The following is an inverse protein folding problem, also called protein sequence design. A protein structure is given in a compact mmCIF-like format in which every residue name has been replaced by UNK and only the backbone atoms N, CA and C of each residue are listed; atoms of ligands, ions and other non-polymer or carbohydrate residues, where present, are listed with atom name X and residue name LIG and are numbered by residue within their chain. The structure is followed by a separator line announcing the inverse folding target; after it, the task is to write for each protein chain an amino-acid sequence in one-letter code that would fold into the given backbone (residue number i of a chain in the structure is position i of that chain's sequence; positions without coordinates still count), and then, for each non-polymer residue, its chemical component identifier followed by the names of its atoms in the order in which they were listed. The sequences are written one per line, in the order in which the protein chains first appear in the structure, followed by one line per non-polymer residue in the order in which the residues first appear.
data_IF_385521269647
#
_entry.id   IF_385521269647
#
_cell.length_a   1.000
_cell.length_b   1.000
_cell.length_c   1.000
_cell.angle_alpha   90.00
_cell.angle_beta   90.00
_cell.angle_gamma   90.00
#
_symmetry.space_group_name_H-M   'P 1'
#
loop_
_entity.id
_entity.type
_entity.pdbx_description
1 polymer ?
#
# COMPACT_ATOMS: atom_id res chain seq x y z
N UNK A 1 -6.43 11.54 -10.02
CA UNK A 1 -5.75 9.97 -10.79
C UNK A 1 -4.54 9.75 -10.99
N UNK A 2 -4.16 10.27 -12.48
CA UNK A 2 -2.60 10.57 -12.79
C UNK A 2 -1.46 10.70 -11.54
N UNK A 3 -1.45 11.37 -10.95
CA UNK A 3 -0.66 11.47 -10.11
C UNK A 3 -0.36 10.84 -8.85
N UNK A 4 -1.23 9.96 -8.68
CA UNK A 4 -1.82 8.41 -7.75
C UNK A 4 -0.64 7.64 -8.60
N UNK A 5 -1.21 7.79 -9.56
CA UNK A 5 -0.53 6.83 -10.56
C UNK A 5 0.86 6.13 -11.05
N UNK A 6 1.20 7.77 -11.02
CA UNK A 6 2.68 8.24 -11.09
C UNK A 6 3.71 8.25 -9.61
N UNK A 7 2.98 8.35 -8.57
CA UNK A 7 3.38 7.95 -7.10
C UNK A 7 3.29 6.44 -6.71
N UNK A 8 2.35 5.66 -7.51
CA UNK A 8 2.97 4.43 -7.47
C UNK A 8 4.08 3.80 -7.98
N UNK A 9 4.05 4.53 -8.86
CA UNK A 9 5.39 3.81 -9.69
C UNK A 9 6.80 4.93 -8.63
N UNK A 10 6.91 5.64 -8.58
CA UNK A 10 7.64 5.65 -7.33
C UNK A 10 8.01 5.23 -6.07
N UNK A 11 7.15 5.05 -5.80
CA UNK A 11 7.49 3.70 -4.26
C UNK A 11 7.36 2.43 -4.30
N UNK A 12 7.36 2.02 -6.24
CA UNK A 12 7.72 0.86 -6.58
C UNK A 12 8.90 1.03 -6.62
N UNK A 13 9.56 2.02 -6.99
CA UNK A 13 10.83 2.18 -7.74
C UNK A 13 12.06 2.20 -6.12
N UNK A 14 11.35 3.08 -4.97
CA UNK A 14 11.67 3.06 -3.84
C UNK A 14 12.13 1.53 -3.37
N UNK A 15 10.92 0.65 -3.38
CA UNK A 15 10.72 -0.65 -3.25
C UNK A 15 12.32 -1.58 -3.56
N UNK A 16 12.32 -1.55 -5.27
CA UNK A 16 12.83 -2.18 -5.90
C UNK A 16 14.16 -1.72 -5.45
N UNK A 17 14.84 -0.81 -5.02
CA UNK A 17 15.93 -0.55 -4.52
C UNK A 17 16.31 -0.62 -3.10
N UNK A 18 15.41 -1.02 -2.52
CA UNK A 18 15.59 -1.51 -0.94
C UNK A 18 15.69 -2.70 -1.14
N UNK A 19 14.61 -3.50 -1.99
CA UNK A 19 15.31 -4.89 -2.21
C UNK A 19 16.06 -5.51 -2.42
N UNK A 20 17.19 -4.81 -3.25
CA UNK A 20 17.95 -5.50 -4.05
C UNK A 20 19.55 -5.03 -2.69
N UNK A 21 19.24 -3.88 -2.02
CA UNK A 21 19.88 -4.05 -0.75
C UNK A 21 19.77 -5.30 0.09
N UNK A 22 18.59 -5.61 0.57
CA UNK A 22 18.16 -6.56 1.57
C UNK A 22 19.11 -7.88 0.91
N UNK A 23 18.73 -7.71 -0.67
CA UNK A 23 18.95 -9.32 -0.97
C UNK A 23 20.62 -9.19 -0.98
N UNK A 24 21.43 -8.53 -1.45
CA UNK A 24 22.79 -8.39 -1.66
C UNK A 24 23.64 -8.21 0.16
N UNK A 25 23.04 -8.09 1.34
CA UNK A 25 23.62 -8.43 2.76
C UNK A 25 22.98 -9.59 2.91
N UNK A 26 21.66 -9.90 2.33
CA UNK A 26 21.52 -11.50 3.02
C UNK A 26 20.34 -11.33 4.21
N UNK A 27 19.73 -10.13 3.76
CA UNK A 27 18.52 -10.09 5.43
C UNK A 27 17.63 -11.07 5.13
N UNK A 28 17.03 -11.49 6.38
CA UNK A 28 15.73 -12.52 6.33
C UNK A 28 14.54 -11.56 5.94
N UNK A 29 13.79 -11.47 5.16
CA UNK A 29 12.50 -11.06 5.17
C UNK A 29 11.18 -11.59 6.11
N UNK A 30 10.55 -10.84 6.59
CA UNK A 30 9.69 -11.29 7.46
C UNK A 30 8.87 -11.96 6.57
N UNK A 31 7.81 -12.78 6.53
CA UNK A 31 6.56 -13.37 5.81
C UNK A 31 5.48 -12.43 5.88
N UNK A 32 5.13 -11.84 6.68
CA UNK A 32 4.43 -10.55 6.66
C UNK A 32 4.21 -9.51 6.02
N UNK A 33 5.70 -9.37 5.57
CA UNK A 33 6.00 -7.78 4.20
C UNK A 33 5.82 -8.60 3.37
N UNK A 34 6.46 -9.81 2.50
CA UNK A 34 5.80 -10.75 1.64
C UNK A 34 4.17 -10.82 1.22
N UNK A 35 3.12 -11.27 2.33
CA UNK A 35 2.11 -11.08 2.42
C UNK A 35 1.13 -9.72 2.23
N UNK A 36 2.34 -9.02 2.91
CA UNK A 36 1.75 -7.09 2.47
C UNK A 36 1.92 -6.43 1.07
N UNK A 37 3.03 -7.27 0.12
CA UNK A 37 3.33 -6.99 -1.27
C UNK A 37 2.12 -7.20 -1.86
N UNK A 38 1.72 -8.71 -1.72
CA UNK A 38 0.63 -9.65 -2.17
C UNK A 38 -0.59 -8.75 -2.21
N UNK A 39 -0.88 -8.35 -1.05
CA UNK A 39 -2.10 -7.61 -0.83
C UNK A 39 -2.05 -6.41 -1.52
N UNK A 40 -1.09 -5.44 -1.49
CA UNK A 40 -1.12 -4.14 -2.14
C UNK A 40 -1.07 -4.20 -4.01
N UNK A 41 -0.12 -5.44 -4.34
CA UNK A 41 -0.44 -5.51 -5.78
C UNK A 41 -1.68 -5.69 -5.99
N UNK A 42 -2.69 -6.61 -5.63
CA UNK A 42 -3.92 -6.79 -5.54
C UNK A 42 -4.68 -5.94 -5.55
N UNK A 43 -4.38 -4.74 -4.67
CA UNK A 43 -5.34 -3.56 -4.71
C UNK A 43 -4.85 -2.64 -5.73
N UNK A 44 -3.83 -2.34 -6.10
CA UNK A 44 -3.57 -1.18 -7.52
C UNK A 44 -3.98 -2.17 -8.73
N UNK A 45 -3.87 -3.38 -9.19
CA UNK A 45 -4.88 -4.29 -10.09
C UNK A 45 -6.41 -4.22 -10.36
N UNK A 46 -7.02 -4.40 -8.87
CA UNK A 46 -7.76 -3.95 -8.69
C UNK A 46 -8.43 -2.58 -9.23
N UNK A 47 -8.06 -1.89 -8.47
CA UNK A 47 -8.06 -0.38 -8.70
C UNK A 47 -8.30 0.13 -10.41
N UNK A 48 -6.76 -0.06 -10.58
CA UNK A 48 -7.06 -0.40 -12.55
C UNK A 48 -8.41 -1.16 -13.02
N UNK A 49 -8.54 -2.25 -12.79
CA UNK A 49 -9.60 -2.90 -13.16
C UNK A 49 -11.23 -2.21 -12.71
N UNK A 50 -10.70 -1.68 -11.91
CA UNK A 50 -12.28 -1.20 -11.69
C UNK A 50 -12.41 0.35 -12.59
N UNK A 51 -11.52 0.77 -12.64
CA UNK A 51 -11.39 2.31 -13.66
C UNK A 51 -11.68 1.45 -15.15
N UNK A 52 -11.16 0.03 -15.47
CA UNK A 52 -11.22 -0.38 -16.92
C UNK A 52 -12.29 -0.48 -17.03
N UNK A 53 -13.42 -1.18 -16.05
CA UNK A 53 -14.47 -1.83 -16.58
C UNK A 53 -15.52 -1.50 -15.60
N UNK A 54 -15.27 -0.36 -15.03
CA UNK A 54 -16.59 0.94 -14.53
C UNK A 54 -17.10 -0.03 -13.51
N UNK A 55 -16.05 -0.97 -12.40
CA UNK A 55 -17.15 -1.93 -11.76
C UNK A 55 -16.97 -1.37 -10.07
N UNK A 56 -18.21 -1.24 -9.66
CA UNK A 56 -18.61 -0.61 -8.71
C UNK A 56 -17.58 -1.53 -6.77
N UNK A 57 -18.03 -2.89 -7.34
CA UNK A 57 -17.56 -3.78 -7.10
C UNK A 57 -16.35 -3.37 -5.85
N UNK A 58 -15.41 -3.62 -7.32
CA UNK A 58 -13.90 -3.78 -7.20
C UNK A 58 -13.48 -2.13 -6.35
N UNK A 59 -14.36 -1.71 -6.91
CA UNK A 59 -13.98 0.03 -6.37
C UNK A 59 -13.80 -0.43 -4.76
N UNK A 60 -15.43 -0.98 -3.99
CA UNK A 60 -15.65 -0.94 -3.11
C UNK A 60 -14.67 -2.20 -1.84
N UNK A 61 -14.05 -3.41 -3.21
CA UNK A 61 -13.31 -4.06 -2.67
C UNK A 61 -12.00 -3.91 -1.76
N UNK A 62 -11.52 -2.76 -3.22
CA UNK A 62 -10.01 -2.02 -3.12
C UNK A 62 -10.03 -0.91 -1.47
N UNK A 63 -11.16 0.20 -1.47
CA UNK A 63 -11.07 0.40 0.00
C UNK A 63 -11.40 -0.03 0.82
N UNK A 64 -11.78 -1.00 0.60
CA UNK A 64 -12.05 -2.26 2.12
C UNK A 64 -10.96 -2.46 2.84
N UNK A 65 -10.48 -3.55 1.54
CA UNK A 65 -8.94 -3.90 1.64
C UNK A 65 -7.91 -2.62 2.69
N UNK A 66 -8.19 -1.85 2.62
CA UNK A 66 -7.11 -0.97 2.91
C UNK A 66 -6.71 -1.23 4.74
N UNK A 67 -7.82 -1.19 5.50
CA UNK A 67 -7.89 -1.20 6.98
C UNK A 67 -6.89 -2.86 6.96
N UNK A 68 -6.89 -4.05 6.55
CA UNK A 68 -5.93 -4.77 6.20
C UNK A 68 -4.68 -4.23 6.01
N UNK A 69 -4.23 -3.58 4.98
CA UNK A 69 -2.07 -2.98 4.58
C UNK A 69 -2.20 -2.44 5.57
N UNK A 70 -3.44 -1.46 6.64
CA UNK A 70 -2.75 -0.80 7.90
C UNK A 70 -2.56 -1.66 9.04
N UNK A 71 -3.37 -2.55 9.36
CA UNK A 71 -3.05 -3.77 10.46
C UNK A 71 -1.97 -4.80 9.95
N UNK A 72 -2.04 -4.68 8.83
CA UNK A 72 -0.80 -5.33 8.35
C UNK A 72 0.96 -4.67 8.80
N UNK A 73 0.68 -3.41 8.44
CA UNK A 73 2.05 -2.50 8.63
C UNK A 73 2.14 -2.45 10.36
N UNK A 74 1.29 -1.93 11.22
CA UNK A 74 1.34 -2.13 12.55
C UNK A 74 1.97 -3.21 13.29
N UNK A 75 1.36 -4.43 12.66
CA UNK A 75 2.11 -5.77 13.03
C UNK A 75 3.37 -6.69 12.59
N UNK A 76 3.52 -5.47 11.42
CA UNK A 76 5.39 -5.64 11.16
C UNK A 76 5.89 -4.63 11.70
N UNK A 77 5.52 -3.18 12.30
CA UNK A 77 6.37 -2.54 12.88
C UNK A 77 6.83 -3.34 14.30
N UNK A 78 5.78 -3.77 14.99
CA UNK A 78 6.01 -5.06 16.28
C UNK A 78 6.83 -6.15 16.10
N UNK A 79 6.94 -6.60 15.08
CA UNK A 79 7.40 -7.76 14.65
C UNK A 79 9.00 -7.25 14.65
N UNK A 80 9.30 -6.73 13.82
CA UNK A 80 10.31 -5.84 13.72
C UNK A 80 11.55 -4.78 14.80
N UNK A 81 10.50 -4.42 15.42
CA UNK A 81 10.68 -3.82 17.09
C UNK A 81 11.77 -5.14 17.62
N UNK A 82 10.40 -6.25 17.66
CA UNK A 82 10.91 -7.57 18.90
C UNK A 82 12.42 -8.00 17.86
N UNK A 83 12.54 -8.11 16.34
CA UNK A 83 13.72 -8.37 15.33
C UNK A 83 14.85 -7.92 16.18
N UNK A 84 14.63 -6.45 16.06
CA UNK A 84 15.51 -5.75 16.57
C UNK A 84 15.96 -5.86 18.07
N UNK A 85 15.45 -6.16 18.91
CA UNK A 85 15.85 -6.55 19.93
C UNK A 85 16.63 -7.94 20.64
N UNK A 86 16.03 -8.73 19.76
CA UNK A 86 17.01 -10.08 19.51
C UNK A 86 18.28 -9.89 18.48
N UNK A 87 18.52 -8.94 18.48
CA UNK A 87 19.89 -8.53 17.40
C UNK A 87 19.99 -8.74 15.64
N UNK A 88 18.38 -8.05 15.42
CA UNK A 88 18.64 -7.82 14.21
C UNK A 88 19.18 -6.55 13.51
N UNK A 89 20.16 -6.39 12.80
CA UNK A 89 20.87 -5.01 12.39
C UNK A 89 19.84 -3.92 12.62
N UNK A 90 20.10 -2.80 13.15
CA UNK A 90 19.00 -1.61 13.19
C UNK A 90 18.96 -1.25 11.61
N UNK A 91 19.96 -1.13 11.28
CA UNK A 91 19.84 -0.26 9.51
C UNK A 91 18.71 -1.61 8.64
N UNK A 92 19.22 -2.93 8.85
CA UNK A 92 18.41 -3.74 8.19
C UNK A 92 16.77 -3.48 8.74
N UNK A 93 16.50 -3.79 9.74
CA UNK A 93 14.90 -3.38 10.55
C UNK A 93 14.77 -2.28 10.12
N UNK A 94 14.82 -0.69 9.89
CA UNK A 94 14.62 0.16 9.34
C UNK A 94 14.46 0.14 7.84
N UNK A 95 15.44 -0.44 7.03
CA UNK A 95 15.09 -0.33 5.24
C UNK A 95 13.84 -1.70 5.34
N UNK A 96 13.75 -2.63 5.94
CA UNK A 96 11.99 -3.17 6.08
C UNK A 96 11.49 -2.39 6.38
N UNK A 97 11.25 -1.56 7.45
CA UNK A 97 10.21 -0.71 7.98
C UNK A 97 9.99 -0.02 6.82
N UNK A 98 11.23 0.46 5.85
CA UNK A 98 10.42 1.95 4.80
C UNK A 98 10.10 0.86 3.61
N UNK A 99 10.45 -0.29 3.69
CA UNK A 99 10.09 -0.62 2.13
C UNK A 99 8.52 -1.50 2.61
N UNK A 100 7.95 -1.61 3.96
CA UNK A 100 6.68 -1.71 4.44
C UNK A 100 5.89 -0.14 4.57
N UNK A 101 6.48 0.64 5.05
CA UNK A 101 6.00 2.01 4.57
C UNK A 101 5.36 2.32 3.37
N UNK A 102 6.24 2.26 2.41
CA UNK A 102 6.20 2.19 0.93
C UNK A 102 5.21 1.56 0.50
N UNK A 103 5.16 0.02 1.11
CA UNK A 103 3.84 -0.96 0.64
C UNK A 103 2.70 -0.30 0.70
N UNK A 104 2.23 0.66 1.71
CA UNK A 104 1.47 0.99 2.48
C UNK A 104 0.92 2.04 1.78
N UNK A 105 1.86 3.33 1.53
CA UNK A 105 1.75 4.27 0.46
C UNK A 105 1.12 3.69 -0.68
N UNK A 106 1.37 2.74 -1.20
CA UNK A 106 0.88 2.42 -2.82
C UNK A 106 -0.26 1.67 -2.56
N UNK A 107 -0.89 1.37 -1.42
CA UNK A 107 -1.91 0.83 -1.00
C UNK A 107 -3.33 2.11 -0.90
N UNK A 108 -2.77 3.31 -0.10
CA UNK A 108 -3.20 4.27 -0.01
C UNK A 108 -3.61 5.36 -1.43
N UNK A 109 -2.45 4.88 -2.58
CA UNK A 109 -2.99 5.29 -3.86
C UNK A 109 -3.83 4.22 -4.35
N UNK A 110 -3.98 3.59 -4.15
CA UNK A 110 -5.31 2.65 -4.82
C UNK A 110 -5.98 2.75 -4.59
N UNK A 111 -6.35 3.29 -3.25
CA UNK A 111 -7.59 3.90 -2.75
C UNK A 111 -8.50 4.82 -3.53
N UNK A 112 -7.67 5.81 -3.04
CA UNK A 112 -7.68 7.46 -4.17
C UNK A 112 -8.11 6.84 -5.52
N UNK A 113 -7.59 6.14 -6.21
CA UNK A 113 -8.08 5.62 -7.56
C UNK A 113 -9.07 5.48 -7.52
N UNK A 114 -9.36 4.14 -6.31
CA UNK A 114 -10.61 3.35 -6.18
C UNK A 114 -11.75 4.47 -5.62
N UNK A 115 -11.57 5.54 -5.32
CA UNK A 115 -12.74 6.44 -4.43
C UNK A 115 -13.00 6.86 -6.17
N UNK A 116 -12.17 7.90 -6.59
CA UNK A 116 -12.25 8.49 -8.08
C UNK A 116 -13.22 7.42 -8.42
N UNK A 117 -12.44 6.59 -8.70
CA UNK A 117 -13.73 6.12 -9.91
C UNK A 117 -15.62 5.43 -9.52
N UNK A 118 -15.20 5.46 -8.10
CA UNK A 118 -16.42 5.38 -7.43
C UNK A 118 -17.17 6.57 -7.66
N UNK A 119 -16.96 8.05 -7.28
CA UNK A 119 -17.14 8.54 -7.78
C UNK A 119 -17.96 9.03 -9.64
N UNK A 120 -16.85 8.45 -10.25
CA UNK A 120 -17.13 8.55 -11.58
C UNK A 120 -18.47 7.65 -11.97
N UNK A 121 -18.46 6.74 -10.82
CA UNK A 121 -19.51 5.99 -11.81
C UNK A 121 -21.25 6.52 -10.46
N UNK A 122 -20.75 6.59 -9.33
CA UNK A 122 -22.29 6.87 -9.12
C UNK A 122 -22.60 8.55 -8.50
N UNK A 123 -21.41 9.58 -9.23
CA UNK A 123 -21.75 10.77 -8.89
C UNK A 123 -21.47 11.19 -7.10
N UNK A 124 -21.20 10.65 -6.64
CA UNK A 124 -21.01 10.92 -5.15
C UNK A 124 -19.99 11.07 -4.30
N UNK A 125 -18.97 11.59 -4.09
CA UNK A 125 -17.90 11.52 -3.34
C UNK A 125 -18.09 10.67 -1.97
N UNK A 126 -17.10 9.97 -2.06
CA UNK A 126 -17.21 9.12 -0.73
C UNK A 126 -17.02 10.09 0.27
N UNK A 127 -16.16 10.91 0.11
CA UNK A 127 -15.89 12.15 1.34
C UNK A 127 -16.78 13.21 1.42
N UNK A 128 -17.63 13.70 0.80
CA UNK A 128 -18.39 14.74 0.56
C UNK A 128 -19.07 14.66 2.00
N UNK A 129 -19.46 13.98 2.65
CA UNK A 129 -20.13 14.02 4.01
C UNK A 129 -19.53 14.45 5.22
N UNK A 130 -17.99 14.29 4.88
CA UNK A 130 -17.14 14.25 5.92
C UNK A 130 -16.94 16.50 5.50
N UNK A 131 -16.47 16.18 4.44
CA UNK A 131 -15.79 17.62 3.83
C UNK A 131 -16.70 18.69 3.16
N UNK A 132 -18.06 18.10 2.97
CA UNK A 132 -19.14 18.70 2.13
C UNK A 132 -18.43 19.96 1.00
N UNK A 133 -17.66 19.55 0.11
CA UNK A 133 -17.39 20.04 -1.01
C UNK A 133 -15.64 20.33 -0.68
N UNK A 134 -14.97 20.13 0.40
CA UNK A 134 -13.61 20.53 0.55
C UNK A 134 -12.89 19.93 -0.25
N UNK A 135 -13.38 19.45 -1.45
CA UNK A 135 -12.48 19.05 -2.00
C UNK A 135 -11.82 19.68 -3.42
#
# INVERSE_FOLDING_TARGET
MISDMERIGDQASDIADLSKFIEENHVQIPELIGKMAEMTVGMVTESVDAFVKRDLDLCRKVIDDDDQVDDAFNRIKEELAELMYQNLDAKAGLDLLMTAKYMERIGDHAVNIAEWVEYAITGVHRNNEHQLGGH
#
